data_IF_188141921918
#
_entry.id   IF_188141921918
#
_cell.length_a   1.000
_cell.length_b   1.000
_cell.length_c   1.000
_cell.angle_alpha   90.00
_cell.angle_beta   90.00
_cell.angle_gamma   90.00
#
_symmetry.space_group_name_H-M   'P 1'
#
loop_
_entity.id
_entity.type
_entity.pdbx_description
1 polymer ?
#
# COMPACT_ATOMS: atom_id res chain seq x y z
N UNK A 1 -16.94 20.93 6.95
CA UNK A 1 -15.40 21.48 6.74
C UNK A 1 -15.61 22.65 7.56
N UNK A 2 -14.21 23.04 7.46
CA UNK A 2 -13.72 24.38 7.99
C UNK A 2 -12.32 24.83 7.85
N UNK A 3 -11.80 26.15 7.46
CA UNK A 3 -11.18 26.61 6.89
C UNK A 3 -10.10 27.64 8.37
N UNK A 4 -9.10 27.65 8.03
CA UNK A 4 -8.54 28.31 9.18
C UNK A 4 -6.99 29.50 8.67
N UNK A 5 -7.03 30.63 8.56
CA UNK A 5 -5.63 31.40 7.93
C UNK A 5 -5.19 31.78 9.03
N UNK A 6 -3.87 31.03 9.11
CA UNK A 6 -2.90 31.22 10.18
C UNK A 6 -1.21 31.38 10.37
N UNK A 7 -0.71 32.86 9.86
CA UNK A 7 0.14 33.39 9.06
C UNK A 7 1.21 33.22 10.16
N UNK A 8 1.16 33.04 11.35
CA UNK A 8 1.67 32.76 12.55
C UNK A 8 2.06 31.07 12.79
N UNK A 9 1.58 30.45 12.41
CA UNK A 9 1.54 29.14 12.07
C UNK A 9 2.29 28.07 11.35
N UNK A 10 2.18 28.41 9.98
CA UNK A 10 2.34 28.13 8.64
C UNK A 10 3.08 29.26 8.01
N UNK A 11 4.18 28.69 7.49
CA UNK A 11 5.37 29.05 6.38
C UNK A 11 4.95 29.94 5.73
N UNK A 12 5.35 30.95 4.88
CA UNK A 12 4.84 31.69 3.72
C UNK A 12 3.85 30.74 2.07
N UNK A 13 2.84 30.61 1.76
CA UNK A 13 2.34 29.61 0.88
C UNK A 13 2.45 28.18 1.53
N UNK A 14 2.31 28.18 2.59
CA UNK A 14 2.15 26.68 3.12
C UNK A 14 1.08 26.30 3.25
N UNK A 15 0.27 25.15 3.35
CA UNK A 15 -1.15 24.80 3.77
C UNK A 15 -1.26 23.67 4.30
N UNK A 16 -2.48 23.92 4.85
CA UNK A 16 -2.69 21.93 5.78
C UNK A 16 -4.11 21.15 5.52
N UNK A 17 -4.27 19.93 4.73
CA UNK A 17 -5.77 19.67 4.34
C UNK A 17 -5.98 18.45 4.82
N UNK A 18 -6.78 18.50 6.03
CA UNK A 18 -7.71 17.36 6.85
C UNK A 18 -8.50 17.16 6.48
N UNK A 19 -8.82 15.94 6.94
CA UNK A 19 -10.35 15.37 6.94
C UNK A 19 -10.76 14.25 8.09
N UNK A 20 -11.82 13.73 8.07
CA UNK A 20 -12.02 13.05 8.90
C UNK A 20 -13.22 12.52 8.37
N UNK A 21 -13.17 10.97 8.19
CA UNK A 21 -14.34 10.03 7.89
C UNK A 21 -14.74 9.33 9.18
N UNK A 22 -16.48 8.92 8.97
CA UNK A 22 -17.24 8.39 9.82
C UNK A 22 -17.61 7.13 9.15
N UNK A 23 -17.36 5.64 9.93
CA UNK A 23 -18.52 4.94 9.29
C UNK A 23 -18.86 3.42 9.98
N UNK A 24 -19.56 2.70 10.02
CA UNK A 24 -19.96 1.75 10.71
C UNK A 24 -19.84 0.68 10.06
N UNK A 25 -19.65 -0.82 11.46
CA UNK A 25 -19.19 -1.88 11.67
C UNK A 25 -19.60 -2.54 12.17
N UNK A 26 -20.61 -3.83 11.99
CA UNK A 26 -20.77 -4.76 12.90
C UNK A 26 -19.50 -5.33 13.42
N UNK A 27 -20.23 -5.96 14.81
CA UNK A 27 -18.97 -6.07 15.95
C UNK A 27 -18.51 -7.18 15.54
N UNK A 28 -19.35 -8.68 14.77
CA UNK A 28 -18.63 -9.55 13.89
C UNK A 28 -17.78 -9.71 13.20
N UNK A 29 -17.96 -8.34 11.79
CA UNK A 29 -17.11 -8.08 11.05
C UNK A 29 -15.85 -7.21 11.04
N UNK A 30 -15.80 -7.10 12.28
CA UNK A 30 -13.99 -6.21 12.41
C UNK A 30 -13.34 -7.23 11.71
N UNK A 31 -12.35 -6.20 11.28
CA UNK A 31 -10.97 -6.59 10.71
C UNK A 31 -9.46 -6.06 12.02
N UNK A 32 -9.03 -6.94 11.67
CA UNK A 32 -8.53 -8.31 11.23
C UNK A 32 -9.29 -9.25 11.91
N UNK A 33 -9.91 -10.20 11.51
CA UNK A 33 -10.03 -11.55 11.81
C UNK A 33 -9.16 -12.59 12.55
N UNK A 34 -8.12 -12.11 13.61
CA UNK A 34 -7.36 -12.61 13.62
C UNK A 34 -6.99 -14.65 13.98
N UNK A 35 -8.49 -14.77 14.14
CA UNK A 35 -8.23 -16.42 14.75
C UNK A 35 -8.51 -16.72 13.78
N UNK A 36 -9.17 -16.07 12.44
CA UNK A 36 -9.45 -16.73 11.07
C UNK A 36 -8.35 -16.82 10.31
N UNK A 37 -7.09 -16.53 10.54
CA UNK A 37 -5.99 -16.47 9.78
C UNK A 37 -5.28 -17.83 10.16
N UNK A 38 -4.65 -17.88 9.23
CA UNK A 38 -3.51 -18.89 8.88
C UNK A 38 -2.53 -19.76 7.97
N UNK A 39 -1.37 -20.11 8.29
CA UNK A 39 -0.21 -19.93 7.38
C UNK A 39 -0.56 -21.36 5.76
N UNK A 40 -0.67 -20.35 4.44
CA UNK A 40 -1.06 -20.39 3.50
C UNK A 40 -1.92 -19.90 3.21
N UNK A 41 -2.87 -19.12 3.84
CA UNK A 41 -3.70 -17.80 3.67
C UNK A 41 -3.36 -16.76 2.36
N UNK A 42 -3.73 -16.50 1.30
CA UNK A 42 -2.96 -15.84 0.24
C UNK A 42 -3.10 -14.32 0.54
N UNK A 43 -2.10 -13.67 0.34
CA UNK A 43 -1.75 -12.15 0.22
C UNK A 43 -2.06 -11.77 -1.29
N UNK A 44 -2.80 -10.81 -1.32
CA UNK A 44 -3.82 -10.41 -2.41
C UNK A 44 -3.46 -8.56 -2.78
N UNK A 45 -2.45 -8.03 -3.13
CA UNK A 45 -2.08 -7.00 -3.22
C UNK A 45 -3.11 -6.10 -4.19
N UNK A 46 -3.77 -4.65 -4.20
CA UNK A 46 -4.12 -4.07 -4.99
C UNK A 46 -3.28 -2.41 -5.46
N UNK A 47 -3.22 -2.48 -6.68
CA UNK A 47 -2.23 -1.67 -7.19
C UNK A 47 -2.55 -0.17 -6.75
N UNK A 48 -1.22 0.34 -6.12
CA UNK A 48 -1.54 1.92 -5.97
C UNK A 48 -1.39 2.76 -7.44
N UNK A 49 -1.98 4.42 -7.54
CA UNK A 49 -1.76 4.88 -8.44
C UNK A 49 -0.30 5.83 -8.48
N UNK A 50 0.91 4.95 -7.58
CA UNK A 50 1.73 6.17 -7.54
C UNK A 50 2.31 6.53 -5.83
N UNK A 51 2.52 7.20 -5.15
CA UNK A 51 3.17 7.34 -4.12
C UNK A 51 1.95 7.31 -2.97
N UNK A 52 1.03 7.45 -3.58
CA UNK A 52 -0.32 8.26 -2.68
C UNK A 52 0.11 9.83 -2.07
N UNK A 53 -0.07 9.82 -0.82
CA UNK A 53 0.29 10.39 0.12
C UNK A 53 1.05 9.95 1.40
N UNK A 54 1.97 9.37 1.14
CA UNK A 54 3.60 9.31 1.82
C UNK A 54 4.77 9.51 0.95
N UNK A 55 5.46 9.47 1.66
CA UNK A 55 7.39 9.87 1.10
C UNK A 55 7.04 10.71 0.39
N UNK A 56 6.45 12.04 0.76
CA UNK A 56 6.80 13.27 -0.10
C UNK A 56 7.96 14.32 0.55
N UNK A 57 8.49 14.18 2.07
CA UNK A 57 9.28 14.77 2.15
C UNK A 57 10.69 14.24 1.30
N UNK A 58 10.88 13.49 1.11
CA UNK A 58 11.97 12.47 0.22
C UNK A 58 11.90 12.49 -0.56
N UNK A 59 10.87 12.55 -1.60
CA UNK A 59 10.17 13.00 -3.09
C UNK A 59 10.70 14.58 -3.06
N UNK A 60 10.05 15.75 -2.51
CA UNK A 60 10.93 16.82 -3.08
C UNK A 60 12.23 16.89 -3.13
N UNK A 61 12.72 16.10 -1.95
CA UNK A 61 14.55 16.16 -2.10
C UNK A 61 15.18 15.63 -3.19
N UNK A 62 14.62 14.59 -3.72
CA UNK A 62 15.13 13.97 -5.01
C UNK A 62 14.99 14.39 -6.39
N UNK A 63 13.55 15.17 -6.15
CA UNK A 63 12.92 15.88 -7.26
C UNK A 63 13.69 17.41 -7.80
N UNK A 64 14.36 17.74 -6.30
CA UNK A 64 14.39 19.18 -5.98
C UNK A 64 16.23 19.65 -7.81
N UNK A 65 15.52 20.22 -8.23
CA UNK A 65 16.25 20.62 -9.71
C UNK A 65 16.71 19.83 -10.46
N UNK A 66 15.31 18.91 -10.58
CA UNK A 66 15.10 18.41 -11.99
C UNK A 66 13.62 18.70 -12.69
N UNK A 67 13.63 18.44 -13.94
CA UNK A 67 12.31 18.59 -14.76
C UNK A 67 11.50 17.92 -14.57
N UNK A 68 10.13 18.35 -14.23
CA UNK A 68 9.06 17.70 -13.48
C UNK A 68 8.09 17.32 -14.86
N UNK A 69 8.35 17.78 -15.57
CA UNK A 69 7.38 17.50 -17.08
C UNK A 69 8.23 16.18 -18.03
N UNK A 70 9.73 16.10 -17.72
CA UNK A 70 10.06 15.23 -17.72
C UNK A 70 9.45 13.33 -18.18
N UNK A 71 9.33 13.04 -19.35
CA UNK A 71 8.40 11.91 -19.49
C UNK A 71 9.03 10.51 -18.50
N UNK A 72 8.39 9.91 -18.52
CA UNK A 72 8.26 8.57 -17.76
C UNK A 72 8.16 7.49 -18.88
N UNK A 73 8.55 5.97 -18.86
CA UNK A 73 8.80 5.15 -19.73
C UNK A 73 7.12 4.77 -20.07
N UNK A 74 6.36 5.49 -18.94
CA UNK A 74 4.98 4.68 -19.28
C UNK A 74 4.29 6.16 -19.93
N UNK A 75 5.16 6.92 -20.27
CA UNK A 75 4.47 8.21 -20.81
C UNK A 75 3.57 9.28 -20.25
N UNK A 76 3.75 9.14 -18.83
CA UNK A 76 3.27 10.27 -18.28
C UNK A 76 4.42 10.94 -17.95
N UNK A 77 4.21 12.12 -17.63
CA UNK A 77 5.52 13.22 -16.79
C UNK A 77 5.25 12.90 -15.53
N UNK A 78 6.74 13.01 -14.80
CA UNK A 78 6.77 13.06 -13.68
C UNK A 78 6.00 13.86 -12.56
N UNK A 79 5.53 15.06 -13.03
CA UNK A 79 4.82 15.78 -12.41
C UNK A 79 3.29 14.80 -11.83
N UNK A 80 2.71 14.06 -13.28
CA UNK A 80 1.51 13.45 -13.21
C UNK A 80 1.74 12.47 -12.68
N UNK A 81 2.89 11.41 -12.32
CA UNK A 81 2.85 10.46 -12.13
C UNK A 81 2.78 10.55 -10.64
N UNK A 82 3.56 11.87 -9.85
CA UNK A 82 3.66 12.06 -7.97
C UNK A 82 2.53 12.74 -7.69
N UNK A 83 1.73 13.58 -8.74
CA UNK A 83 0.57 13.77 -7.97
C UNK A 83 -1.14 13.53 -8.73
N UNK A 84 -0.70 11.86 -8.79
CA UNK A 84 -1.64 11.61 -9.05
C UNK A 84 -2.32 10.85 -7.79
N UNK A 85 -3.49 11.22 -8.20
CA UNK A 85 -4.93 10.87 -6.84
C UNK A 85 -4.27 9.49 -5.87
N UNK A 86 -4.68 9.75 -4.70
CA UNK A 86 -4.60 8.36 -4.04
C UNK A 86 -5.50 7.46 -3.95
N UNK A 87 -5.74 5.92 -4.28
CA UNK A 87 -6.94 5.44 -5.49
C UNK A 87 -7.39 5.09 -3.59
N UNK A 88 -9.09 5.57 -3.90
CA UNK A 88 -9.58 4.81 -2.90
C UNK A 88 -10.09 3.01 -3.35
N UNK A 89 -9.74 2.16 -2.57
CA UNK A 89 -10.21 0.97 -2.83
C UNK A 89 -11.99 0.36 -2.24
N UNK A 90 -12.52 1.53 -1.70
CA UNK A 90 -14.18 0.46 -1.28
C UNK A 90 -14.34 0.07 -2.23
N UNK A 91 -14.78 0.43 -3.74
CA UNK A 91 -15.02 -0.22 -4.91
C UNK A 91 -14.90 -1.79 -4.53
N UNK A 92 -13.67 -1.67 -4.84
CA UNK A 92 -12.82 -3.10 -4.38
C UNK A 92 -13.14 -4.14 -3.78
N UNK A 93 -13.32 -3.72 -2.43
CA UNK A 93 -13.94 -3.70 -1.27
C UNK A 93 -15.10 -4.79 -1.54
N UNK A 94 -16.10 -3.22 -1.86
CA UNK A 94 -17.18 -4.04 -1.74
C UNK A 94 -17.38 -4.85 -2.68
N UNK A 95 -17.22 -4.88 -3.76
CA UNK A 95 -17.37 -5.85 -4.54
C UNK A 95 -16.77 -7.19 -4.14
N UNK A 96 -15.84 -7.46 -3.66
CA UNK A 96 -14.95 -8.70 -2.82
C UNK A 96 -16.42 -9.30 -1.64
N UNK A 97 -16.72 -8.16 -1.27
CA UNK A 97 -17.40 -8.85 0.17
C UNK A 97 -19.21 -9.13 -0.58
N UNK A 98 -19.53 -8.43 -1.57
CA UNK A 98 -20.77 -8.54 -2.59
C UNK A 98 -20.75 -10.17 -3.18
N UNK A 99 -19.14 -10.32 -3.91
CA UNK A 99 -19.28 -11.69 -4.29
C UNK A 99 -18.62 -13.06 -3.36
N UNK A 100 -19.48 -12.33 -2.11
CA UNK A 100 -19.20 -13.71 -0.75
C UNK A 100 -18.01 -14.06 -0.59
N UNK A 101 -16.71 -13.56 -0.96
CA UNK A 101 -15.79 -13.69 -0.11
C UNK A 101 -15.15 -13.30 1.06
N UNK A 102 -14.37 -14.00 1.79
CA UNK A 102 -14.21 -13.55 3.26
C UNK A 102 -12.63 -13.04 3.30
N UNK A 103 -12.60 -11.19 3.55
CA UNK A 103 -11.30 -10.78 4.12
C UNK A 103 -11.06 -10.85 5.74
N UNK A 104 -10.00 -11.44 5.79
CA UNK A 104 -9.36 -12.37 6.76
C UNK A 104 -8.86 -10.76 6.97
N UNK A 105 -8.20 -10.13 7.00
CA UNK A 105 -7.40 -8.96 7.13
C UNK A 105 -7.07 -7.98 6.30
N UNK A 106 -6.90 -6.54 6.50
CA UNK A 106 -6.33 -5.28 5.44
C UNK A 106 -5.31 -5.25 6.06
N UNK A 107 -4.16 -4.17 5.31
CA UNK A 107 -3.27 -3.35 5.43
C UNK A 107 -3.19 -2.49 4.30
N UNK A 108 -3.78 -0.83 4.88
CA UNK A 108 -3.80 -0.09 3.50
C UNK A 108 -2.15 0.82 3.75
N UNK A 109 -1.58 0.55 2.40
CA UNK A 109 0.15 0.55 3.00
C UNK A 109 0.42 2.31 2.30
N UNK A 110 0.39 2.73 3.96
CA UNK A 110 0.69 4.38 4.12
C UNK A 110 2.20 4.42 4.41
N UNK A 111 2.56 5.49 5.30
CA UNK A 111 4.19 5.41 5.70
C UNK A 111 4.39 4.10 6.27
N UNK A 112 5.63 3.88 6.10
CA UNK A 112 6.15 2.61 6.64
C UNK A 112 6.25 1.90 5.81
N UNK A 113 5.43 1.57 4.50
CA UNK A 113 5.07 1.00 3.23
C UNK A 113 4.87 -0.42 4.01
N UNK A 114 5.29 -1.84 3.01
CA UNK A 114 4.79 -3.29 3.53
C UNK A 114 5.35 -3.51 4.67
N UNK A 115 6.35 -3.13 5.04
CA UNK A 115 7.18 -3.26 5.99
C UNK A 115 6.50 -3.36 7.70
N UNK A 116 6.12 -1.81 7.31
CA UNK A 116 5.39 -1.24 8.85
C UNK A 116 3.87 -1.61 8.96
N UNK A 117 2.94 -1.67 7.58
CA UNK A 117 1.43 -1.80 7.72
C UNK A 117 1.13 -3.24 7.46
N UNK A 118 1.72 -4.00 6.68
CA UNK A 118 0.89 -5.39 6.89
C UNK A 118 1.24 -6.10 8.48
N UNK A 119 2.54 -6.13 8.95
CA UNK A 119 2.64 -6.58 10.66
C UNK A 119 1.47 -6.05 11.36
N UNK A 120 0.51 -5.05 10.96
CA UNK A 120 -0.33 -4.78 12.18
C UNK A 120 -1.91 -5.14 12.11
N UNK A 121 -1.91 -6.06 11.21
CA UNK A 121 -3.58 -6.93 10.91
C UNK A 121 -2.85 -8.42 10.84
N UNK A 122 -1.33 -8.80 11.36
CA UNK A 122 -0.83 -10.33 11.59
C UNK A 122 -1.57 -10.76 13.10
N UNK A 123 -1.96 -12.12 13.27
CA UNK A 123 -1.56 -12.53 14.45
C UNK A 123 0.05 -12.98 14.57
N UNK A 124 0.33 -12.38 16.28
CA UNK A 124 2.45 -12.86 16.40
C UNK A 124 2.66 -13.97 15.83
N UNK A 125 1.92 -15.37 15.79
CA UNK A 125 2.40 -16.75 15.11
C UNK A 125 2.31 -16.71 13.61
N UNK A 126 1.98 -15.29 12.62
CA UNK A 126 1.98 -15.49 11.41
C UNK A 126 3.36 -14.51 11.32
N UNK A 127 4.01 -15.07 9.92
CA UNK A 127 4.86 -13.88 8.96
C UNK A 127 3.84 -13.58 7.42
N UNK A 128 4.32 -12.55 7.19
CA UNK A 128 3.79 -12.30 5.93
C UNK A 128 4.70 -12.36 4.74
N UNK A 129 4.92 -13.50 4.13
CA UNK A 129 6.29 -13.97 2.56
C UNK A 129 5.68 -13.48 1.60
N UNK A 130 6.21 -12.64 1.36
CA UNK A 130 6.31 -11.23 -0.03
C UNK A 130 6.88 -11.51 -1.44
N UNK A 131 6.69 -12.19 -2.31
CA UNK A 131 7.45 -11.79 -3.50
C UNK A 131 7.35 -10.65 -4.31
N UNK A 132 8.38 -9.92 -4.36
CA UNK A 132 8.30 -8.69 -4.69
C UNK A 132 8.59 -8.73 -6.57
N UNK A 133 9.11 -9.80 -7.16
CA UNK A 133 8.91 -10.22 -8.69
C UNK A 133 7.28 -10.10 -9.23
N UNK A 134 6.15 -10.47 -8.23
CA UNK A 134 4.91 -10.87 -8.14
C UNK A 134 3.92 -9.60 -8.96
N UNK A 135 4.24 -8.57 -9.29
CA UNK A 135 4.02 -7.42 -9.60
C UNK A 135 5.26 -6.40 -10.04
N UNK A 136 4.85 -5.42 -11.41
CA UNK A 136 5.94 -4.61 -11.90
C UNK A 136 5.74 -3.10 -10.92
N UNK A 137 6.99 -2.64 -11.01
CA UNK A 137 6.82 -1.35 -9.80
C UNK A 137 6.86 -0.67 -10.93
N UNK A 138 6.09 0.27 -10.48
CA UNK A 138 5.70 1.52 -11.32
C UNK A 138 6.60 2.82 -11.63
N UNK A 139 6.68 3.05 -12.82
CA UNK A 139 8.35 3.55 -13.02
C UNK A 139 8.33 4.86 -12.55
N UNK A 140 8.07 5.62 -11.85
CA UNK A 140 7.70 6.72 -10.97
C UNK A 140 8.71 6.29 -9.59
N UNK A 141 8.53 4.91 -9.19
CA UNK A 141 9.41 4.15 -8.02
C UNK A 141 10.72 3.94 -8.44
N UNK A 142 11.07 3.14 -9.68
CA UNK A 142 12.26 3.46 -10.58
C UNK A 142 12.99 4.11 -10.34
N UNK A 143 12.39 5.32 -10.69
CA UNK A 143 12.98 6.53 -10.84
C UNK A 143 13.34 6.78 -9.61
N UNK A 144 12.43 7.09 -8.92
CA UNK A 144 13.14 7.76 -7.63
C UNK A 144 14.11 6.93 -6.66
N UNK A 145 13.66 5.76 -6.83
CA UNK A 145 14.69 4.96 -6.11
C UNK A 145 16.21 4.49 -6.72
N UNK A 146 16.46 5.22 -8.00
CA UNK A 146 17.66 5.29 -8.72
C UNK A 146 18.67 6.20 -8.32
N UNK A 147 17.50 7.26 -8.25
CA UNK A 147 17.83 9.04 -7.95
C UNK A 147 18.53 9.12 -6.26
N UNK A 148 17.36 8.43 -5.68
CA UNK A 148 17.96 8.25 -4.35
C UNK A 148 18.94 7.17 -3.96
N UNK A 149 19.51 6.20 -4.86
CA UNK A 149 20.55 5.36 -4.44
C UNK A 149 19.89 4.59 -2.97
N UNK A 150 18.60 4.12 -3.21
CA UNK A 150 17.88 3.56 -1.60
C UNK A 150 18.13 2.18 -2.33
N UNK A 151 18.20 0.98 -0.82
CA UNK A 151 18.10 -0.39 -0.95
C UNK A 151 17.01 -0.80 -1.50
N UNK A 152 16.80 -1.89 -1.80
CA UNK A 152 15.46 -2.80 -2.04
C UNK A 152 14.10 -2.26 -0.89
N UNK A 153 15.15 -3.01 0.43
CA UNK A 153 14.40 -2.91 1.79
C UNK A 153 13.81 -1.80 2.56
N UNK A 154 14.79 -0.84 2.35
CA UNK A 154 14.35 0.75 2.66
C UNK A 154 13.43 1.30 1.96
N UNK A 155 13.24 0.98 0.75
CA UNK A 155 12.40 1.60 -0.44
C UNK A 155 11.24 1.35 -0.31
N UNK A 156 10.73 -0.54 0.51
CA UNK A 156 9.92 -0.76 0.96
C UNK A 156 9.58 -0.53 2.03
N UNK A 157 10.14 0.02 2.90
CA UNK A 157 9.89 1.03 4.30
C UNK A 157 9.39 2.33 4.02
N UNK A 158 10.11 3.35 2.81
CA UNK A 158 9.21 4.31 2.45
C UNK A 158 8.38 4.44 1.56
N UNK A 159 7.94 3.02 0.59
CA UNK A 159 6.93 3.72 -0.18
C UNK A 159 6.64 2.39 0.16
N UNK A 160 5.09 2.91 -0.83
CA UNK A 160 4.36 1.58 -1.04
C UNK A 160 4.30 0.86 -2.40
N UNK A 161 5.43 1.18 -3.34
CA UNK A 161 5.98 0.54 -4.19
C UNK A 161 5.37 -0.27 -5.17
N UNK A 162 4.27 0.40 -5.43
CA UNK A 162 2.97 0.12 -6.39
C UNK A 162 1.87 -0.72 -5.47
N UNK A 163 1.93 -1.23 -4.37
CA UNK A 163 1.13 -2.02 -3.74
C UNK A 163 0.07 -0.80 -2.73
N UNK A 164 -1.12 -0.29 -2.61
CA UNK A 164 -1.71 0.30 -1.82
C UNK A 164 -2.65 -0.45 -0.92
N UNK A 165 -2.72 -1.72 -1.42
CA UNK A 165 -3.86 -2.22 -0.14
C UNK A 165 -3.38 -3.55 -0.27
N UNK A 166 -3.12 -4.37 1.35
CA UNK A 166 -2.87 -5.77 0.98
C UNK A 166 -3.87 -6.10 1.54
N UNK A 167 -4.54 -7.25 0.93
CA UNK A 167 -5.77 -8.59 1.63
C UNK A 167 -5.22 -9.72 2.28
N UNK A 168 -5.71 -10.14 3.63
CA UNK A 168 -5.48 -11.32 3.81
C UNK A 168 -6.96 -12.24 3.20
N UNK A 169 -6.59 -13.47 2.29
CA UNK A 169 -7.94 -14.08 2.36
C UNK A 169 -7.85 -15.54 2.04
N UNK A 170 -8.63 -16.68 2.34
CA UNK A 170 -8.55 -18.14 1.90
C UNK A 170 -7.56 -18.09 0.91
N UNK A 171 -6.99 -19.02 0.40
CA UNK A 171 -6.06 -19.37 -0.52
C UNK A 171 -6.93 -19.76 -1.79
N UNK A 172 -7.68 -20.50 -1.44
CA UNK A 172 -8.99 -21.37 -2.52
C UNK A 172 -9.81 -19.34 -3.13
N UNK A 173 -9.57 -18.59 -2.27
CA UNK A 173 -10.32 -17.37 -3.12
C UNK A 173 -9.59 -16.49 -3.85
N UNK A 174 -7.94 -16.46 -4.02
CA UNK A 174 -7.20 -16.12 -4.62
C UNK A 174 -7.52 -15.95 -5.99
N UNK A 175 -7.66 -16.96 -6.85
CA UNK A 175 -8.27 -16.74 -8.30
C UNK A 175 -9.34 -16.15 -8.87
N UNK A 176 -10.33 -16.50 -7.56
CA UNK A 176 -11.65 -15.78 -8.14
C UNK A 176 -11.80 -14.27 -7.86
N UNK A 177 -10.75 -13.71 -7.23
CA UNK A 177 -10.61 -12.60 -6.76
C UNK A 177 -9.73 -11.70 -7.94
N UNK A 178 -8.91 -12.51 -8.48
CA UNK A 178 -7.98 -12.25 -9.65
C UNK A 178 -9.03 -11.67 -11.01
N UNK A 179 -9.82 -12.68 -11.11
CA UNK A 179 -11.08 -12.84 -11.93
C UNK A 179 -11.98 -11.78 -11.81
N UNK A 180 -12.40 -11.75 -10.46
CA UNK A 180 -13.26 -10.27 -10.10
C UNK A 180 -12.54 -8.75 -10.32
N UNK A 181 -11.63 -8.56 -9.84
CA UNK A 181 -10.53 -7.56 -9.71
C UNK A 181 -9.12 -7.72 -10.75
N UNK A 182 -9.42 -7.25 -11.69
CA UNK A 182 -8.12 -7.81 -12.53
C UNK A 182 -6.82 -6.95 -12.53
N UNK A 183 -6.83 -5.42 -11.23
CA UNK A 183 -5.81 -5.32 -10.92
C UNK A 183 -5.36 -5.83 -10.12
N UNK A 184 -6.13 -6.74 -9.31
CA UNK A 184 -5.68 -7.58 -8.31
C UNK A 184 -4.33 -8.52 -8.49
N UNK A 185 -3.35 -8.58 -7.27
CA UNK A 185 -2.60 -9.58 -7.63
C UNK A 185 -1.95 -10.46 -6.50
N UNK A 186 -1.48 -11.92 -6.64
CA UNK A 186 -1.56 -12.95 -5.58
C UNK A 186 0.34 -12.18 -5.31
N UNK A 187 0.37 -11.71 -3.98
CA UNK A 187 2.02 -10.57 -3.50
C UNK A 187 2.56 -11.85 -3.10
N UNK A 188 1.89 -12.55 -2.49
CA UNK A 188 2.17 -13.69 -1.57
C UNK A 188 1.67 -14.37 -0.72
N UNK A 189 1.89 -15.00 1.16
CA UNK A 189 0.98 -15.97 1.49
C UNK A 189 1.86 -15.64 2.38
N UNK A 190 0.76 -16.10 3.69
CA UNK A 190 0.72 -16.10 5.16
C UNK A 190 1.52 -17.67 5.23
N UNK A 191 2.52 -17.23 6.37
CA UNK A 191 3.49 -18.52 6.17
C UNK A 191 3.50 -18.69 8.16
N UNK A 192 4.07 -19.76 8.84
CA UNK A 192 4.20 -19.72 10.25
C UNK A 192 5.52 -18.92 10.26
N UNK A 193 5.59 -18.21 11.83
CA UNK A 193 6.49 -17.14 12.18
C UNK A 193 7.26 -18.27 12.75
N UNK A 194 8.58 -18.27 12.31
CA UNK A 194 9.95 -19.06 13.23
C UNK A 194 10.19 -17.67 14.33
N UNK A 195 10.56 -18.58 15.59
CA UNK A 195 10.66 -17.56 16.81
C UNK A 195 11.52 -16.53 16.54
N UNK A 196 11.46 -15.46 16.56
CA UNK A 196 12.25 -14.12 16.73
C UNK A 196 12.30 -13.72 15.11
N UNK A 197 11.90 -14.34 14.59
CA UNK A 197 11.65 -14.02 12.89
C UNK A 197 10.90 -12.57 12.41
N UNK A 198 11.06 -12.13 11.77
CA UNK A 198 10.45 -10.75 11.03
C UNK A 198 9.09 -10.82 10.55
N UNK A 199 8.29 -10.26 10.82
CA UNK A 199 6.63 -10.38 10.66
C UNK A 199 6.60 -9.81 9.07
N UNK A 200 7.40 -9.54 8.38
CA UNK A 200 7.33 -9.79 6.89
C UNK A 200 8.60 -9.97 6.27
N UNK A 201 8.83 -10.74 5.41
CA UNK A 201 9.55 -11.89 4.87
C UNK A 201 9.43 -11.29 3.24
N UNK A 202 10.44 -10.15 3.01
CA UNK A 202 10.82 -9.97 1.09
C UNK A 202 11.57 -10.91 0.51
N UNK A 203 10.71 -11.90 -0.14
CA UNK A 203 11.40 -12.72 -1.45
C UNK A 203 11.58 -11.59 -2.37
N UNK A 204 13.28 -11.47 -2.95
CA UNK A 204 13.28 -10.94 -4.41
C UNK A 204 13.78 -11.42 -5.31
#
# INVERSE_FOLDING_TARGET
>A
GETAEMPGVYEEGAFDLAGTIVGLVGRADLLPNLPAMEAGDALIGLASNGPHTNGFSLIRKLVAGRDLDATLVDGRTLADALLAPHRCYRADVDAIQQAGFAIKGMAHITGGGLMENVPRMLPPELSARIVLRSWQTPPVFETLVGWGGVGVEESHRVFNMGIGLVLVMPSAAAEPILDLLPDAIVIGRLVERIDGGDAVQLIV
#
